data_IF_786174477463
#
_entry.id   IF_786174477463
#
_cell.length_a   1.000
_cell.length_b   1.000
_cell.length_c   1.000
_cell.angle_alpha   90.00
_cell.angle_beta   90.00
_cell.angle_gamma   90.00
#
_symmetry.space_group_name_H-M   'P 1'
#
loop_
_entity.id
_entity.type
_entity.pdbx_description
1 polymer ?
#
# COMPACT_ATOMS: atom_id res chain seq x y z
N UNK A 1 -19.11 -0.90 -3.51
CA UNK A 1 -19.05 -1.65 -2.11
C UNK A 1 -17.15 -1.80 -2.51
N UNK A 2 -16.66 -0.78 -1.44
CA UNK A 2 -15.11 -1.34 -1.71
C UNK A 2 -14.40 -2.74 -1.03
N UNK A 3 -13.46 -3.56 -2.08
CA UNK A 3 -12.99 -4.50 -2.26
C UNK A 3 -12.98 -4.67 -1.07
N UNK A 4 -11.80 -4.16 -0.12
CA UNK A 4 -11.46 -4.24 1.17
C UNK A 4 -11.90 -3.17 2.05
N UNK A 5 -11.94 -3.82 3.27
CA UNK A 5 -12.54 -2.51 4.60
C UNK A 5 -11.13 -2.22 5.53
N UNK A 6 -11.61 -0.90 6.21
CA UNK A 6 -10.83 -0.76 7.51
C UNK A 6 -10.81 -2.42 8.56
N UNK A 7 -9.45 -2.71 9.07
CA UNK A 7 -9.24 -3.59 9.59
C UNK A 7 -9.32 -4.69 9.35
N UNK A 8 -9.47 -4.86 7.55
CA UNK A 8 -9.43 -6.28 6.59
C UNK A 8 -8.07 -6.46 7.00
N UNK A 9 -7.57 -7.82 7.30
CA UNK A 9 -6.02 -8.67 7.07
C UNK A 9 -6.00 -8.32 5.33
N UNK A 10 -4.91 -7.91 4.63
CA UNK A 10 -4.43 -8.49 3.31
C UNK A 10 -2.74 -8.72 3.38
N UNK A 11 -2.69 -9.13 1.85
CA UNK A 11 -1.10 -9.05 1.79
C UNK A 11 -0.72 -8.39 0.53
N UNK A 12 0.40 -8.44 0.34
CA UNK A 12 1.21 -7.75 -0.54
C UNK A 12 0.29 -8.45 -2.36
N UNK A 13 0.47 -8.35 -3.35
CA UNK A 13 0.23 -9.22 -4.05
C UNK A 13 1.50 -9.70 -5.20
N UNK A 14 2.55 -8.49 -4.95
CA UNK A 14 4.00 -8.29 -5.64
C UNK A 14 4.40 -7.90 -5.00
N UNK A 15 5.69 -7.18 -5.08
CA UNK A 15 7.12 -6.25 -4.69
C UNK A 15 6.29 -4.94 -4.98
N UNK A 16 5.92 -4.10 -3.91
CA UNK A 16 5.44 -3.03 -4.14
C UNK A 16 6.86 -1.73 -3.68
N UNK A 17 7.05 -1.00 -4.58
CA UNK A 17 7.98 -0.43 -4.36
C UNK A 17 7.67 1.40 -4.60
N UNK A 18 8.61 1.88 -3.91
CA UNK A 18 8.13 3.33 -3.97
C UNK A 18 8.48 4.02 -5.52
N UNK A 19 7.22 3.96 -5.79
CA UNK A 19 7.27 4.71 -7.32
C UNK A 19 8.21 6.31 -7.39
N UNK A 20 8.85 6.97 -8.58
CA UNK A 20 9.54 8.30 -8.30
C UNK A 20 7.98 8.98 -9.53
N UNK A 21 7.64 10.05 -9.33
CA UNK A 21 6.65 10.85 -9.67
C UNK A 21 7.26 11.29 -10.97
N UNK A 22 6.33 11.09 -12.33
CA UNK A 22 6.71 11.01 -13.74
C UNK A 22 7.56 12.58 -13.63
N UNK A 23 6.93 13.37 -13.40
CA UNK A 23 7.09 15.01 -13.53
C UNK A 23 7.98 15.99 -12.59
N UNK A 24 8.55 14.99 -11.92
CA UNK A 24 9.84 15.88 -10.81
C UNK A 24 10.73 14.68 -10.56
N UNK A 25 10.80 13.41 -10.92
CA UNK A 25 11.79 12.35 -10.19
C UNK A 25 11.68 11.87 -9.00
N UNK A 26 10.83 12.72 -8.21
CA UNK A 26 11.42 12.23 -6.85
C UNK A 26 10.00 11.76 -6.10
N UNK A 27 10.77 11.20 -5.56
CA UNK A 27 9.63 10.22 -4.29
C UNK A 27 8.26 10.32 -4.30
N UNK A 28 7.42 9.31 -4.58
CA UNK A 28 6.01 9.39 -4.03
C UNK A 28 5.56 9.31 -2.60
N UNK A 29 6.54 8.84 -2.15
CA UNK A 29 6.39 8.82 -0.46
C UNK A 29 7.69 9.56 -0.36
N UNK A 30 7.41 10.51 0.44
CA UNK A 30 8.36 11.48 1.37
C UNK A 30 9.27 10.74 2.14
N UNK A 31 10.24 11.01 1.81
CA UNK A 31 11.61 10.38 3.11
C UNK A 31 11.90 8.97 2.76
N UNK A 32 11.75 8.56 1.51
CA UNK A 32 11.60 6.73 0.94
C UNK A 32 12.38 7.52 -0.15
N UNK A 33 13.63 6.67 -0.20
CA UNK A 33 14.19 6.47 -1.72
C UNK A 33 13.39 6.32 -2.94
N UNK A 34 13.41 6.76 -4.58
CA UNK A 34 13.07 5.98 -5.37
C UNK A 34 13.25 4.40 -5.44
N UNK A 35 12.58 3.91 -6.20
CA UNK A 35 12.73 1.97 -6.01
C UNK A 35 12.81 1.38 -4.85
N UNK A 36 12.63 1.94 -3.78
CA UNK A 36 12.91 1.23 -2.46
C UNK A 36 11.55 0.40 -2.25
N UNK A 37 12.35 -0.92 -2.00
CA UNK A 37 11.13 -1.71 -1.60
C UNK A 37 10.39 -1.47 -0.30
N UNK A 38 9.45 -1.22 -0.72
CA UNK A 38 8.11 -0.91 0.77
C UNK A 38 7.67 -2.33 1.26
N UNK A 39 7.00 -3.07 0.22
CA UNK A 39 6.55 -4.55 0.93
C UNK A 39 6.85 -5.51 -0.02
N UNK A 40 7.54 -6.70 0.16
CA UNK A 40 7.45 -7.83 -0.56
C UNK A 40 6.56 -8.51 -0.74
N UNK A 41 6.31 -8.69 -1.59
CA UNK A 41 4.82 -9.92 -1.98
C UNK A 41 5.10 -10.97 -1.25
N UNK A 42 3.92 -11.28 -0.81
CA UNK A 42 2.84 -11.91 0.18
C UNK A 42 3.04 -11.17 1.37
N UNK A 43 4.09 -9.87 2.04
CA UNK A 43 4.17 -9.36 3.45
C UNK A 43 2.59 -9.05 3.78
N UNK A 44 2.11 -9.70 5.59
CA UNK A 44 1.21 -9.23 5.71
C UNK A 44 0.65 -7.97 5.96
N UNK A 45 -0.36 -7.24 5.68
CA UNK A 45 -0.65 -5.66 6.37
C UNK A 45 -2.25 -5.88 6.68
N UNK A 46 -2.85 -4.49 7.09
CA UNK A 46 -4.00 -4.09 7.84
C UNK A 46 -4.41 -2.96 6.92
N UNK A 47 -5.43 -2.91 6.27
CA UNK A 47 -6.21 -1.82 5.92
C UNK A 47 -6.44 -0.88 6.95
N UNK A 48 -5.92 0.33 7.04
CA UNK A 48 -6.09 1.42 7.93
C UNK A 48 -6.93 2.30 7.38
N UNK A 49 -7.30 2.68 6.19
CA UNK A 49 -8.34 3.21 5.84
C UNK A 49 -8.48 3.20 4.30
N UNK A 50 -9.83 3.62 3.91
CA UNK A 50 -10.24 3.65 2.37
C UNK A 50 -10.56 4.98 2.02
N UNK A 51 -10.12 5.42 0.92
CA UNK A 51 -10.20 6.42 0.23
C UNK A 51 -10.54 6.00 -1.08
N UNK A 52 -10.45 7.23 -2.18
CA UNK A 52 -10.22 7.23 -3.63
C UNK A 52 -8.88 8.37 -4.08
N UNK A 53 -8.31 8.11 -5.61
CA UNK A 53 -7.86 9.41 -5.11
C UNK A 53 -8.75 10.51 -5.92
N UNK A 54 -8.20 12.05 -5.45
CA UNK A 54 -9.05 13.05 -5.59
C UNK A 54 -9.48 12.90 -7.58
N UNK A 55 -8.42 12.94 -8.16
CA UNK A 55 -8.64 13.45 -9.53
C UNK A 55 -9.20 11.92 -10.34
N UNK A 56 -9.55 10.72 -10.13
CA UNK A 56 -10.25 9.76 -9.80
C UNK A 56 -11.10 8.84 -9.15
N UNK A 57 -12.33 9.63 -8.42
CA UNK A 57 -13.10 8.95 -7.43
C UNK A 57 -13.52 7.57 -7.37
N UNK A 58 -13.30 7.23 -8.57
CA UNK A 58 -13.75 5.48 -8.47
C UNK A 58 -12.46 4.71 -8.72
N UNK A 59 -11.39 5.25 -9.21
CA UNK A 59 -9.95 4.82 -8.06
C UNK A 59 -10.15 4.57 -6.52
N UNK A 60 -10.43 3.29 -6.28
CA UNK A 60 -10.18 3.27 -4.66
C UNK A 60 -8.81 2.64 -4.10
N UNK A 61 -8.61 3.67 -3.19
CA UNK A 61 -6.72 3.45 -2.43
C UNK A 61 -7.37 3.15 -1.30
N UNK A 62 -6.68 2.23 -0.70
CA UNK A 62 -6.35 1.23 0.54
C UNK A 62 -5.05 1.66 0.96
N UNK A 63 -5.46 2.77 2.68
CA UNK A 63 -4.06 2.82 2.83
C UNK A 63 -3.90 1.56 3.63
N UNK A 64 -2.67 0.88 3.87
CA UNK A 64 -2.50 -0.43 4.17
C UNK A 64 -0.98 -0.30 5.61
N UNK A 65 -0.79 -0.36 6.65
CA UNK A 65 0.41 -0.82 7.04
C UNK A 65 0.88 -2.26 6.90
N UNK A 66 2.21 -2.35 6.22
CA UNK A 66 2.17 -3.54 6.42
C UNK A 66 3.62 -3.98 7.93
N UNK A 67 3.36 -5.10 7.90
CA UNK A 67 4.63 -6.08 8.94
C UNK A 67 6.29 -5.87 8.54
N UNK A 68 6.89 -4.78 9.14
CA UNK A 68 8.15 -4.89 9.01
C UNK A 68 9.30 -5.82 9.47
N UNK A 69 8.61 -6.60 10.64
CA UNK A 69 9.37 -7.48 11.04
C UNK A 69 8.61 -8.53 11.70
N UNK A 70 9.40 -9.40 11.92
CA UNK A 70 8.93 -10.78 12.75
C UNK A 70 7.68 -10.25 14.14
N UNK A 71 8.68 -9.43 14.82
CA UNK A 71 7.66 -9.02 15.59
C UNK A 71 6.30 -8.75 15.64
N UNK A 72 5.93 -8.38 14.43
CA UNK A 72 4.93 -8.00 13.62
C UNK A 72 4.57 -6.27 13.98
N UNK A 73 5.80 -5.68 14.08
CA UNK A 73 5.97 -3.85 14.18
C UNK A 73 5.39 -3.42 12.73
N UNK A 74 4.19 -2.48 12.71
CA UNK A 74 3.63 -2.18 11.28
C UNK A 74 4.13 -0.46 10.77
N UNK A 75 4.69 -0.78 9.38
CA UNK A 75 5.17 0.64 9.21
C UNK A 75 3.92 1.81 8.21
N UNK A 76 4.97 2.50 8.30
CA UNK A 76 3.97 3.60 8.35
C UNK A 76 2.85 3.55 6.85
N UNK A 77 2.09 4.42 6.93
CA UNK A 77 0.83 3.30 6.06
C UNK A 77 1.02 4.10 4.44
N UNK A 78 1.05 3.09 4.32
CA UNK A 78 1.14 2.49 1.99
C UNK A 78 0.06 2.47 1.40
N UNK A 79 -0.11 4.15 0.81
CA UNK A 79 -1.32 3.77 -0.74
C UNK A 79 -0.98 2.64 -1.16
N UNK A 80 -2.19 1.93 -1.40
CA UNK A 80 -2.44 0.61 -2.34
C UNK A 80 -3.46 0.75 -3.15
N UNK A 81 -3.14 0.45 -4.57
CA UNK A 81 -4.49 -0.05 -5.51
C UNK A 81 -4.90 -1.24 -5.22
N UNK A 82 -6.15 -1.53 -5.61
CA UNK A 82 -7.21 -2.62 -5.22
C UNK A 82 -6.20 -3.96 -5.95
N UNK A 83 -5.57 -3.96 -7.15
CA UNK A 83 -5.14 -4.97 -7.74
C UNK A 83 -3.25 -5.09 -6.91
N UNK A 84 -2.88 -4.70 -6.55
CA UNK A 84 -1.95 -4.64 -5.05
C UNK A 84 -2.01 -5.24 -4.01
N UNK A 85 -3.08 -5.94 -3.56
CA UNK A 85 -3.85 -6.49 -2.71
C UNK A 85 -4.46 -7.80 -3.10
N UNK A 86 -3.92 -8.18 -2.23
CA UNK A 86 -5.02 -10.00 -1.80
C UNK A 86 -5.51 -9.52 -0.25
N UNK A 87 -6.66 -10.72 -0.22
CA UNK A 87 -7.46 -11.20 0.88
C UNK A 87 -6.63 -12.33 1.43
N UNK A 88 -7.20 -12.68 2.83
CA UNK A 88 -7.40 -14.23 3.04
C UNK A 88 -8.45 -15.06 2.06
N UNK A 89 -7.64 -16.03 1.42
CA UNK A 89 -8.16 -16.88 0.77
C UNK A 89 -8.80 -17.54 1.42
#
# INVERSE_FOLDING_TARGET
MSRFQMGDMVFAAYDLFNESLEETGESSIPGVEPDALLAAAGTRGVVVNVGHAQEMPNAEIYLVRFEMDAEGTLAEPIGCLSDELTGLN
#
